data_IF_955134795578
#
_entry.id   IF_955134795578
#
_cell.length_a   1.000
_cell.length_b   1.000
_cell.length_c   1.000
_cell.angle_alpha   90.00
_cell.angle_beta   90.00
_cell.angle_gamma   90.00
#
_symmetry.space_group_name_H-M   'P 1'
#
loop_
_entity.id
_entity.type
_entity.pdbx_description
1 polymer ?
#
# COMPACT_ATOMS: atom_id res chain seq x y z
N UNK A 1 -1.61 5.64 11.05
CA UNK A 1 -0.95 4.50 10.19
C UNK A 1 -1.82 3.58 10.29
N UNK A 2 -0.88 2.18 10.62
CA UNK A 2 -0.77 1.33 11.21
C UNK A 2 -2.36 0.69 11.64
N UNK A 3 -2.92 1.80 12.33
CA UNK A 3 -4.21 0.75 13.39
C UNK A 3 -5.89 1.09 11.96
N UNK A 4 -5.26 2.39 11.40
CA UNK A 4 -6.46 2.10 9.84
C UNK A 4 -6.34 1.47 8.71
N UNK A 5 -4.83 0.96 8.63
CA UNK A 5 -4.58 -0.44 7.79
C UNK A 5 -5.37 -1.53 8.29
N UNK A 6 -5.15 -1.79 9.45
CA UNK A 6 -5.33 -2.78 9.87
C UNK A 6 -6.98 -2.87 10.12
N UNK A 7 -7.70 -1.80 10.23
CA UNK A 7 -9.02 -1.72 10.25
C UNK A 7 -9.77 -1.92 8.39
N UNK A 8 -8.58 -1.67 7.59
CA UNK A 8 -9.06 -1.94 6.47
C UNK A 8 -8.86 -3.05 6.07
N UNK A 9 -8.08 -4.37 6.37
CA UNK A 9 -7.85 -5.72 6.76
C UNK A 9 -8.82 -6.28 7.15
N UNK A 10 -9.27 -6.03 8.30
CA UNK A 10 -10.13 -6.60 9.11
C UNK A 10 -11.62 -6.76 8.11
N UNK A 11 -11.96 -5.53 7.07
CA UNK A 11 -13.20 -5.40 6.36
C UNK A 11 -12.87 -6.10 5.08
N UNK A 12 -12.05 -6.71 5.04
CA UNK A 12 -11.54 -7.44 3.71
C UNK A 12 -12.04 -8.84 3.23
N UNK A 13 -12.11 -9.29 4.58
CA UNK A 13 -12.17 -10.62 4.88
C UNK A 13 -11.94 -11.65 4.24
N UNK A 14 -10.34 -11.26 4.39
CA UNK A 14 -9.32 -12.75 4.36
C UNK A 14 -8.43 -12.05 3.09
N UNK A 15 -9.59 -10.97 2.10
CA UNK A 15 -8.72 -10.39 0.71
C UNK A 15 -7.65 -9.98 0.89
N UNK A 16 -7.46 -8.96 1.88
CA UNK A 16 -6.14 -8.28 1.99
C UNK A 16 -5.31 -8.24 3.12
N UNK A 17 -4.14 -8.13 2.34
CA UNK A 17 -3.17 -8.07 3.96
C UNK A 17 -2.55 -6.82 3.95
N UNK A 18 -2.75 -5.93 5.01
CA UNK A 18 -2.15 -4.96 5.09
C UNK A 18 -0.71 -4.68 6.59
N UNK A 19 0.14 -5.51 6.35
CA UNK A 19 1.17 -5.34 7.21
C UNK A 19 1.62 -4.08 7.59
N UNK A 20 2.06 -4.21 8.97
CA UNK A 20 2.62 -2.47 9.47
C UNK A 20 3.81 -2.06 8.80
N UNK A 21 4.06 -0.21 8.84
CA UNK A 21 4.68 0.14 7.91
C UNK A 21 6.31 0.02 8.79
N UNK A 22 6.66 -1.11 9.55
CA UNK A 22 7.86 -1.73 10.06
C UNK A 22 7.80 -2.60 9.11
N UNK A 23 7.38 -3.79 8.25
CA UNK A 23 7.53 -5.33 8.06
C UNK A 23 8.24 -4.76 6.14
N UNK A 24 8.52 -3.37 5.51
CA UNK A 24 9.22 -2.98 4.51
C UNK A 24 10.91 -2.71 5.06
N UNK A 25 11.08 -1.88 5.85
CA UNK A 25 12.17 -1.99 6.62
C UNK A 25 12.86 -3.12 7.01
N UNK A 26 12.31 -4.13 7.69
CA UNK A 26 12.79 -5.27 8.30
C UNK A 26 12.79 -6.41 6.79
N UNK A 27 12.15 -6.14 6.09
CA UNK A 27 12.15 -7.45 5.02
C UNK A 27 13.60 -6.35 3.93
N UNK A 28 13.58 -5.22 3.46
CA UNK A 28 14.82 -4.33 2.83
C UNK A 28 16.11 -5.29 3.61
N UNK A 29 16.43 -4.77 4.87
CA UNK A 29 17.42 -5.28 5.46
C UNK A 29 17.72 -6.60 5.69
N UNK A 30 16.88 -7.57 6.02
CA UNK A 30 16.81 -9.00 6.32
C UNK A 30 16.52 -10.44 5.80
N UNK A 31 15.97 -9.56 4.62
CA UNK A 31 14.88 -10.66 3.44
C UNK A 31 13.84 -11.78 4.19
N UNK A 32 13.51 -12.30 3.52
CA UNK A 32 12.53 -13.39 4.11
C UNK A 32 12.43 -13.61 5.63
N UNK A 33 13.75 -14.11 5.70
CA UNK A 33 14.46 -14.56 6.83
C UNK A 33 13.54 -13.54 8.09
N UNK A 34 13.41 -12.06 8.26
CA UNK A 34 13.79 -11.55 9.10
C UNK A 34 11.76 -11.32 9.19
N UNK A 35 11.22 -11.52 8.45
CA UNK A 35 10.01 -11.57 7.96
C UNK A 35 8.79 -13.21 8.21
N UNK A 36 9.69 -13.76 8.41
CA UNK A 36 9.21 -15.30 7.94
C UNK A 36 8.11 -15.49 8.88
N UNK A 37 7.80 -14.47 9.87
CA UNK A 37 6.73 -15.06 11.06
C UNK A 37 5.54 -13.98 10.83
N UNK A 38 5.70 -13.38 9.85
CA UNK A 38 4.79 -11.88 10.13
C UNK A 38 3.40 -12.33 9.49
N UNK A 39 3.09 -13.15 8.02
CA UNK A 39 1.85 -13.67 7.75
C UNK A 39 0.92 -14.15 8.77
N UNK A 40 1.83 -15.38 8.94
CA UNK A 40 1.25 -16.03 10.19
C UNK A 40 1.02 -15.87 11.57
N UNK A 41 1.78 -14.43 11.76
CA UNK A 41 1.28 -14.06 13.04
C UNK A 41 0.21 -13.58 12.91
N UNK A 42 -0.29 -12.58 11.72
CA UNK A 42 -1.75 -12.34 11.00
C UNK A 42 -2.61 -13.15 11.07
N UNK A 43 -2.28 -14.44 11.05
CA UNK A 43 -3.68 -15.44 10.30
C UNK A 43 -3.38 -14.96 9.03
N UNK A 44 -2.60 -14.70 8.11
CA UNK A 44 -3.16 -14.65 7.00
C UNK A 44 -2.43 -15.93 6.13
N UNK A 45 -3.10 -16.14 5.23
CA UNK A 45 -2.45 -17.07 3.69
C UNK A 45 -1.57 -16.14 2.81
N UNK A 46 -0.67 -15.43 2.61
CA UNK A 46 -0.42 -14.78 1.10
C UNK A 46 -0.91 -15.32 -0.34
N UNK A 47 -1.20 -16.15 -0.21
CA UNK A 47 -1.67 -16.63 -1.84
C UNK A 47 -2.82 -16.85 -1.95
N UNK A 48 -3.82 -16.75 -0.95
CA UNK A 48 -5.13 -16.70 -1.06
C UNK A 48 -5.56 -14.98 -0.60
N UNK A 49 -4.51 -14.26 -0.46
CA UNK A 49 -4.94 -12.69 -0.88
C UNK A 49 -5.06 -12.33 -2.05
N UNK A 50 -6.29 -11.70 -2.38
CA UNK A 50 -6.04 -10.58 -3.89
C UNK A 50 -5.53 -9.50 -3.28
N UNK A 51 -5.08 -8.96 -2.74
CA UNK A 51 -4.12 -8.05 -2.44
C UNK A 51 -2.74 -7.98 -0.85
N UNK A 52 -1.70 -7.99 -1.00
CA UNK A 52 -0.99 -7.48 0.06
C UNK A 52 -0.25 -6.11 0.27
N UNK A 53 -1.14 -5.10 0.84
CA UNK A 53 -1.27 -3.76 0.74
C UNK A 53 0.51 -3.71 1.83
N UNK A 54 1.66 -2.88 1.18
CA UNK A 54 2.94 -2.44 1.88
C UNK A 54 3.27 -1.57 1.94
N UNK A 55 2.87 -0.20 2.82
CA UNK A 55 3.07 0.39 3.57
C UNK A 55 4.68 1.13 3.09
N UNK A 56 5.61 1.87 2.57
CA UNK A 56 6.96 1.76 2.74
C UNK A 56 7.29 2.88 3.53
N UNK A 57 8.21 2.79 4.76
CA UNK A 57 8.65 3.87 5.00
C UNK A 57 9.96 4.22 4.73
N UNK A 58 10.34 4.97 3.95
CA UNK A 58 11.37 5.40 3.33
C UNK A 58 12.10 6.84 3.59
N UNK A 59 13.35 6.23 4.06
CA UNK A 59 14.26 6.57 4.83
C UNK A 59 14.79 8.33 3.57
N UNK A 60 14.64 9.65 3.65
CA UNK A 60 15.02 10.51 2.80
C UNK A 60 16.70 9.90 2.58
N UNK A 61 17.06 9.24 1.67
CA UNK A 61 17.91 10.25 0.41
C UNK A 61 18.40 11.14 0.18
N UNK A 62 19.25 11.70 0.72
CA UNK A 62 19.67 13.29 0.53
C UNK A 62 19.82 13.07 -1.12
N UNK A 63 19.03 13.78 -1.78
CA UNK A 63 19.55 14.06 -3.47
C UNK A 63 20.77 14.75 -3.11
N UNK A 64 21.73 14.28 -3.93
CA UNK A 64 23.13 14.52 -3.82
C UNK A 64 23.30 15.98 -4.02
N UNK A 65 23.01 17.02 -3.34
CA UNK A 65 23.72 17.90 -3.58
C UNK A 65 25.45 17.51 -2.40
N UNK A 66 26.22 16.96 -3.07
CA UNK A 66 27.47 17.33 -2.41
C UNK A 66 28.04 18.82 -1.56
N UNK A 67 27.86 18.18 -0.50
CA UNK A 67 27.94 20.02 -0.15
C UNK A 67 27.06 21.10 1.32
N UNK A 68 26.55 20.18 2.01
CA UNK A 68 25.78 20.85 2.77
C UNK A 68 25.55 20.00 3.69
N UNK A 69 26.54 19.81 4.91
CA UNK A 69 26.09 19.24 6.38
C UNK A 69 24.41 20.01 6.40
N UNK A 70 23.59 19.82 5.92
CA UNK A 70 22.44 20.00 7.28
C UNK A 70 21.99 18.74 8.55
N UNK A 71 21.92 18.89 9.42
CA UNK A 71 21.73 18.35 9.98
C UNK A 71 20.10 16.93 9.89
N UNK A 72 20.43 15.54 10.75
CA UNK A 72 19.97 14.60 11.10
C UNK A 72 18.29 15.31 11.12
N UNK A 73 17.67 15.71 10.33
CA UNK A 73 16.33 16.12 10.81
C UNK A 73 15.77 14.75 10.13
N UNK A 74 15.08 14.15 10.97
CA UNK A 74 14.14 12.42 10.26
C UNK A 74 12.97 13.35 9.48
N UNK A 75 12.56 13.54 8.52
CA UNK A 75 11.28 13.46 7.69
C UNK A 75 11.01 12.65 7.48
N UNK A 76 10.31 11.27 8.46
CA UNK A 76 9.36 10.11 8.50
C UNK A 76 8.57 10.68 6.73
N UNK A 77 8.96 10.67 6.02
CA UNK A 77 7.92 10.26 4.91
C UNK A 77 7.36 8.66 4.63
N UNK A 78 6.23 8.53 4.93
CA UNK A 78 5.50 7.66 4.47
C UNK A 78 5.32 7.31 3.42
N UNK A 79 6.40 6.73 2.37
CA UNK A 79 6.29 6.87 0.85
C UNK A 79 5.52 5.74 0.95
N UNK A 80 4.24 5.66 -0.52
CA UNK A 80 4.09 4.45 -1.17
C UNK A 80 3.71 3.19 -0.39
N UNK A 81 2.50 2.96 -1.51
CA UNK A 81 1.69 1.79 -1.28
C UNK A 81 1.56 0.47 -2.36
N UNK A 82 1.72 -0.78 -2.39
CA UNK A 82 1.74 -1.66 -2.93
C UNK A 82 0.43 -2.73 -3.29
N UNK A 83 0.24 -3.35 -4.34
CA UNK A 83 -0.24 -4.09 -4.18
C UNK A 83 0.26 -5.86 -5.08
N UNK A 84 -0.17 -6.78 -3.94
CA UNK A 84 0.32 -8.29 -4.39
C UNK A 84 -0.45 -8.91 -4.78
N UNK A 85 -0.72 -9.86 -6.07
CA UNK A 85 -1.50 -10.70 -6.18
C UNK A 85 -3.05 -10.36 -7.02
N UNK A 86 -2.97 -9.38 -7.95
CA UNK A 86 -3.67 -9.28 -8.99
C UNK A 86 -3.42 -10.66 -9.85
N UNK A 87 -4.31 -11.47 -10.27
CA UNK A 87 -4.27 -12.30 -11.08
C UNK A 87 -2.87 -12.77 -12.33
N UNK A 88 -2.44 -11.59 -12.63
CA UNK A 88 -1.40 -11.34 -13.33
C UNK A 88 -0.08 -10.77 -12.59
N UNK A 89 0.37 -11.30 -11.25
CA UNK A 89 1.56 -11.32 -10.88
C UNK A 89 2.12 -9.97 -10.56
N UNK A 90 1.47 -8.80 -10.81
CA UNK A 90 2.16 -7.24 -10.87
C UNK A 90 2.51 -6.89 -9.38
N UNK A 91 3.36 -6.22 -9.32
CA UNK A 91 3.66 -5.52 -8.09
C UNK A 91 3.59 -3.81 -8.29
N UNK A 92 2.38 -3.38 -7.98
CA UNK A 92 2.35 -2.06 -8.23
C UNK A 92 3.14 -0.85 -6.99
N UNK A 93 3.50 0.01 -7.87
CA UNK A 93 4.51 1.19 -6.87
C UNK A 93 3.82 2.55 -7.35
N UNK A 94 3.00 3.05 -6.15
CA UNK A 94 2.59 4.03 -6.07
C UNK A 94 2.82 5.36 -4.86
N UNK A 95 3.64 6.64 -5.82
CA UNK A 95 4.23 6.97 -4.90
C UNK A 95 3.32 8.21 -4.99
N UNK A 96 2.58 9.39 -4.26
CA UNK A 96 2.18 10.19 -4.04
C UNK A 96 2.89 11.96 -4.72
N UNK A 97 3.99 11.63 -4.57
CA UNK A 97 4.97 12.38 -4.60
C UNK A 97 6.27 12.43 -6.32
N UNK A 98 5.95 10.90 -6.55
CA UNK A 98 6.50 10.66 -8.19
C UNK A 98 7.92 10.44 -7.99
N UNK A 99 8.36 9.90 -6.79
CA UNK A 99 9.48 9.33 -6.85
C UNK A 99 10.12 8.04 -7.21
N UNK A 100 10.93 7.66 -7.29
CA UNK A 100 11.32 6.27 -7.95
C UNK A 100 11.30 5.39 -7.00
N UNK A 101 10.66 4.26 -7.57
CA UNK A 101 10.74 2.78 -6.28
C UNK A 101 12.38 2.29 -5.86
N UNK A 102 11.96 2.11 -4.69
CA UNK A 102 13.69 1.40 -4.31
C UNK A 102 14.27 0.76 -5.10
N UNK A 103 15.53 0.02 -5.14
CA UNK A 103 16.01 -0.62 -6.15
C UNK A 103 15.76 -2.07 -5.33
N UNK A 104 15.72 -2.38 -4.00
CA UNK A 104 15.55 -3.76 -4.00
C UNK A 104 13.53 -4.07 -3.78
N UNK A 105 13.12 -3.71 -4.13
CA UNK A 105 11.54 -3.32 -3.71
C UNK A 105 11.15 -4.79 -4.73
N UNK A 106 11.66 -4.98 -6.17
CA UNK A 106 10.73 -6.01 -6.39
C UNK A 106 11.60 -7.19 -6.31
N UNK A 107 13.07 -7.05 -5.72
CA UNK A 107 13.36 -8.40 -5.46
C UNK A 107 13.56 -9.10 -4.47
N UNK A 108 12.90 -8.28 -3.09
CA UNK A 108 12.49 -8.65 -2.15
C UNK A 108 11.84 -8.55 -1.98
N UNK A 109 10.71 -8.45 -2.63
CA UNK A 109 9.12 -9.04 -2.68
C UNK A 109 8.72 -10.00 -3.20
N UNK A 110 9.58 -10.41 -4.62
CA UNK A 110 9.31 -11.57 -5.08
C UNK A 110 10.05 -12.42 -4.31
N UNK A 111 11.31 -12.33 -3.47
CA UNK A 111 11.38 -13.53 -2.45
C UNK A 111 10.87 -13.71 -0.91
N UNK A 112 9.91 -12.61 -1.22
CA UNK A 112 9.06 -13.14 0.23
C UNK A 112 7.96 -13.59 -0.32
N UNK A 113 7.11 -13.37 -1.43
CA UNK A 113 5.81 -13.95 -1.64
C UNK A 113 6.33 -15.87 -2.07
N UNK A 114 7.68 -15.86 -3.23
CA UNK A 114 7.91 -17.01 -3.24
C UNK A 114 7.97 -17.96 -2.26
N UNK A 115 8.41 -17.51 -0.69
CA UNK A 115 8.99 -18.17 0.01
C UNK A 115 7.43 -18.41 0.81
N UNK A 116 6.53 -17.81 0.76
CA UNK A 116 5.34 -17.72 1.54
C UNK A 116 4.83 -18.87 0.38
N UNK A 117 4.68 -19.26 -1.00
CA UNK A 117 3.99 -20.17 -1.64
C UNK A 117 5.23 -19.98 -2.56
N UNK A 118 5.96 -21.50 -3.11
CA UNK A 118 6.82 -21.82 -4.03
C UNK A 118 5.98 -21.43 -5.50
N UNK A 119 4.96 -21.74 -5.53
CA UNK A 119 3.80 -21.65 -6.92
C UNK A 119 4.32 -20.27 -7.45
N UNK A 120 4.52 -19.67 -6.50
CA UNK A 120 4.64 -18.33 -6.78
C UNK A 120 6.06 -17.42 -7.17
N UNK A 121 7.30 -18.55 -7.81
CA UNK A 121 8.42 -17.67 -8.03
C UNK A 121 8.25 -17.32 -9.14
N UNK A 122 9.07 -16.36 -9.08
CA UNK A 122 9.49 -15.87 -10.73
C UNK A 122 8.37 -14.95 -11.29
N UNK A 123 7.30 -15.17 -10.52
CA UNK A 123 6.08 -14.44 -11.78
C UNK A 123 5.80 -13.00 -11.58
N UNK A 124 6.78 -12.19 -10.85
CA UNK A 124 6.32 -11.19 -10.09
C UNK A 124 6.90 -9.61 -10.89
N UNK A 125 6.50 -8.91 -11.78
CA UNK A 125 7.12 -7.48 -12.54
C UNK A 125 7.06 -6.56 -11.87
N UNK A 126 7.23 -5.35 -11.33
CA UNK A 126 7.33 -4.65 -11.01
C UNK A 126 6.57 -3.60 -11.79
N UNK A 127 5.87 -2.25 -11.60
CA UNK A 127 5.40 -1.09 -12.54
C UNK A 127 5.47 0.14 -11.47
N UNK A 128 6.40 1.02 -11.84
CA UNK A 128 5.92 2.26 -11.56
C UNK A 128 5.14 3.01 -11.97
N UNK A 129 3.85 3.28 -11.15
CA UNK A 129 2.88 4.02 -11.53
C UNK A 129 2.72 5.31 -11.17
N UNK A 130 2.59 6.34 -12.64
CA UNK A 130 2.83 7.89 -12.81
C UNK A 130 1.54 8.53 -12.83
N UNK A 131 0.06 7.78 -13.39
CA UNK A 131 -0.51 8.71 -13.51
C UNK A 131 -1.82 8.20 -12.36
N UNK A 132 -1.39 8.74 -11.22
CA UNK A 132 -2.27 8.48 -9.88
C UNK A 132 -2.42 10.08 -9.38
N UNK A 133 -3.15 10.42 -8.42
CA UNK A 133 -3.26 11.47 -7.60
C UNK A 133 -2.42 11.96 -6.63
N UNK A 134 -1.33 13.12 -7.23
CA UNK A 134 -0.24 13.29 -6.32
C UNK A 134 -0.79 14.35 -5.10
N UNK A 135 0.09 14.54 -4.30
CA UNK A 135 0.16 15.73 -3.17
C UNK A 135 0.79 16.50 -2.89
N UNK A 136 0.77 17.88 -2.65
CA UNK A 136 1.04 19.34 -3.57
C UNK A 136 2.17 19.57 -1.87
N UNK A 137 2.54 18.58 -1.27
CA UNK A 137 3.14 18.88 0.15
C UNK A 137 3.55 17.83 0.56
N UNK A 138 4.73 17.90 1.70
CA UNK A 138 5.57 16.61 2.10
C UNK A 138 4.94 16.22 3.36
N UNK A 139 3.78 16.80 3.68
CA UNK A 139 2.90 15.80 5.05
C UNK A 139 1.70 15.09 5.10
N UNK A 140 1.66 15.10 3.37
CA UNK A 140 -0.23 14.26 3.48
C UNK A 140 0.42 12.83 2.99
N UNK A 141 1.21 12.65 2.91
CA UNK A 141 1.71 10.94 2.42
C UNK A 141 0.99 10.03 2.46
N UNK A 142 1.51 9.93 4.02
CA UNK A 142 0.30 8.92 4.86
C UNK A 142 -1.32 9.01 5.03
N UNK A 143 -1.65 10.11 4.39
CA UNK A 143 -2.98 10.28 4.22
C UNK A 143 -3.59 9.97 2.45
N UNK A 144 -2.71 10.00 1.47
CA UNK A 144 -2.37 9.36 0.25
C UNK A 144 -2.09 7.77 0.47
N UNK A 145 -1.35 7.03 0.99
CA UNK A 145 -0.98 5.89 1.71
C UNK A 145 -2.28 5.34 1.98
N UNK A 146 -3.21 5.74 2.40
CA UNK A 146 -4.46 5.12 2.77
C UNK A 146 -5.87 5.34 2.36
N UNK A 147 -5.61 6.46 1.28
CA UNK A 147 -6.38 6.97 0.40
C UNK A 147 -6.87 5.83 -0.39
N UNK A 148 -5.12 5.34 -0.89
CA UNK A 148 -5.08 4.20 -2.11
C UNK A 148 -5.07 2.57 -1.59
N UNK A 149 -5.02 2.89 -0.12
CA UNK A 149 -5.36 1.44 0.71
C UNK A 149 -7.14 1.21 0.58
N UNK A 150 -7.17 2.29 0.90
CA UNK A 150 -9.15 2.10 0.88
C UNK A 150 -10.10 1.56 -0.58
N UNK A 151 -9.36 2.31 -2.13
CA UNK A 151 -9.61 2.13 -3.19
C UNK A 151 -9.07 0.70 -3.43
N UNK A 152 -8.11 0.15 -3.06
CA UNK A 152 -8.16 -1.21 -3.10
C UNK A 152 -8.89 -1.74 -2.70
N UNK A 153 -8.75 -1.67 -1.86
CA UNK A 153 -9.60 -2.26 -0.75
C UNK A 153 -11.27 -2.83 -0.88
N UNK A 154 -11.63 -1.89 -1.75
CA UNK A 154 -13.00 -1.58 -2.53
C UNK A 154 -12.81 -1.88 -3.78
N UNK A 155 -11.92 -2.44 -4.52
CA UNK A 155 -11.49 -1.80 -5.99
C UNK A 155 -12.26 -1.06 -7.27
N UNK A 156 -11.91 0.37 -5.83
CA UNK A 156 -12.41 1.57 -6.84
C UNK A 156 -10.96 2.16 -7.77
N UNK A 157 -11.16 2.78 -8.38
CA UNK A 157 -10.08 3.47 -8.58
C UNK A 157 -9.46 4.11 -7.99
N UNK A 158 -8.18 4.14 -8.27
CA UNK A 158 -7.17 5.50 -7.23
C UNK A 158 -7.51 6.86 -7.52
N UNK A 159 -8.76 7.41 -7.02
CA UNK A 159 -9.21 8.58 -7.33
C UNK A 159 -9.02 9.72 -5.76
N UNK A 160 -8.47 10.61 -6.25
CA UNK A 160 -8.09 11.37 -4.31
C UNK A 160 -8.01 12.72 -4.81
N UNK A 161 -9.06 13.56 -4.40
CA UNK A 161 -9.15 15.06 -4.00
C UNK A 161 -7.77 15.13 -3.77
N UNK A 162 -7.16 16.04 -3.96
CA UNK A 162 -5.44 16.78 -3.36
C UNK A 162 -6.05 17.82 -2.85
N UNK A 163 -7.00 18.15 -3.07
CA UNK A 163 -7.48 19.59 -2.58
C UNK A 163 -7.25 19.49 -0.82
N UNK A 164 -6.52 20.51 -0.31
CA UNK A 164 -6.68 21.05 0.95
C UNK A 164 -7.78 21.04 1.64
N UNK A 165 -9.30 20.97 1.32
CA UNK A 165 -10.12 20.79 2.11
C UNK A 165 -10.63 19.08 1.90
N UNK A 166 -10.51 18.84 0.94
CA UNK A 166 -10.70 17.55 0.96
C UNK A 166 -9.67 16.44 2.10
N UNK A 167 -8.41 16.91 1.47
CA UNK A 167 -6.97 16.09 2.50
C UNK A 167 -7.61 16.62 4.11
N UNK A 168 -7.93 17.31 4.32
CA UNK A 168 -8.29 17.88 6.19
C UNK A 168 -9.58 17.44 6.08
N UNK A 169 -10.66 17.07 5.25
CA UNK A 169 -11.88 16.03 5.49
C UNK A 169 -11.69 14.57 6.03
N UNK A 170 -10.68 14.35 4.85
CA UNK A 170 -9.91 12.75 5.53
C UNK A 170 -9.32 12.90 6.22
N UNK A 171 -8.27 13.63 6.59
CA UNK A 171 -7.74 13.70 8.32
C UNK A 171 -8.64 13.15 9.35
N UNK A 172 -10.09 14.25 9.16
CA UNK A 172 -10.80 14.44 10.21
C UNK A 172 -11.43 12.89 9.82
N UNK A 173 -11.82 12.51 9.05
CA UNK A 173 -12.25 10.93 9.03
C UNK A 173 -11.89 9.50 9.46
N UNK A 174 -10.23 10.19 8.72
CA UNK A 174 -9.16 8.77 9.36
C UNK A 174 -9.72 8.72 11.22
N UNK A 175 -9.08 10.00 11.96
CA UNK A 175 -9.36 10.35 12.90
C UNK A 175 -10.59 9.39 13.91
N UNK A 176 -11.23 10.04 13.54
CA UNK A 176 -12.99 9.75 13.75
C UNK A 176 -13.25 7.84 13.97
N UNK A 177 -12.98 7.68 12.69
CA UNK A 177 -12.76 5.97 12.83
C UNK A 177 -12.07 5.52 13.70
N UNK A 178 -10.74 5.66 13.20
CA UNK A 178 -9.59 5.05 14.59
C UNK A 178 -10.33 5.42 16.20
N UNK A 179 -10.97 6.28 16.05
CA UNK A 179 -11.26 7.01 17.77
C UNK A 179 -12.61 5.84 17.96
N UNK A 180 -13.67 5.50 17.10
CA UNK A 180 -14.65 4.51 16.72
C UNK A 180 -13.94 3.26 16.90
N UNK A 181 -13.38 2.92 16.53
CA UNK A 181 -13.16 1.29 16.04
C UNK A 181 -13.96 0.97 15.00
N UNK A 182 -13.90 1.85 13.90
CA UNK A 182 -15.34 1.59 12.79
C UNK A 182 -15.03 2.60 11.40
N UNK A 183 -14.38 2.02 10.88
CA UNK A 183 -14.43 2.39 8.83
C UNK A 183 -15.92 2.59 8.84
N UNK A 184 -15.72 4.39 8.41
CA UNK A 184 -17.05 4.88 7.25
C UNK A 184 -17.20 3.42 6.55
N UNK A 185 -19.14 3.09 6.66
CA UNK A 185 -20.17 2.34 5.84
C UNK A 185 -19.55 2.83 4.61
N UNK A 186 -19.38 2.09 3.66
CA UNK A 186 -19.56 2.31 2.04
C UNK A 186 -21.37 2.05 1.67
N UNK A 187 -21.62 3.51 1.38
CA UNK A 187 -22.87 3.47 0.33
C UNK A 187 -22.31 1.85 -0.65
N UNK A 188 -23.17 0.74 -0.35
CA UNK A 188 -23.02 0.10 -1.30
C UNK A 188 -23.76 0.01 -2.72
N UNK A 189 -22.72 0.76 -3.65
CA UNK A 189 -22.81 1.13 -4.82
C UNK A 189 -23.94 0.08 -5.44
N UNK A 190 -25.12 0.09 -5.50
CA UNK A 190 -26.41 -0.66 -5.61
C UNK A 190 -26.05 -1.14 -7.23
N UNK A 191 -25.19 -2.28 -7.59
CA UNK A 191 -25.31 -2.60 -9.04
C UNK A 191 -25.40 -3.47 -8.61
N UNK A 192 -25.88 -4.32 -9.78
CA UNK A 192 -27.37 -5.49 -10.37
C UNK A 192 -26.35 -6.74 -9.45
N UNK A 193 -26.72 -7.71 -8.72
CA UNK A 193 -26.74 -9.21 -8.67
C UNK A 193 -26.93 -9.86 -10.03
N UNK A 194 -25.60 -10.40 -10.40
CA UNK A 194 -25.74 -11.34 -11.56
C UNK A 194 -23.79 -11.21 -11.88
N UNK A 195 -23.89 -12.61 -12.17
CA UNK A 195 -22.44 -13.59 -12.20
C UNK A 195 -20.84 -13.39 -11.22
N UNK A 196 -20.82 -14.49 -10.87
CA UNK A 196 -19.83 -14.44 -10.21
C UNK A 196 -18.52 -14.19 -11.01
N UNK A 197 -17.89 -12.94 -11.79
CA UNK A 197 -17.26 -13.20 -13.00
C UNK A 197 -16.79 -11.26 -12.73
N UNK A 198 -14.96 -11.05 -12.33
CA UNK A 198 -15.02 -9.16 -13.01
C UNK A 198 -14.64 -8.44 -11.47
N UNK A 199 -14.39 -8.79 -10.68
CA UNK A 199 -13.84 -8.11 -9.45
C UNK A 199 -12.87 -7.12 -10.47
N UNK A 200 -13.09 -5.88 -10.06
CA UNK A 200 -12.35 -5.08 -11.39
C UNK A 200 -10.94 -4.72 -10.55
N UNK A 201 -9.87 -5.49 -10.73
CA UNK A 201 -8.34 -5.12 -10.33
C UNK A 201 -8.09 -3.88 -11.10
N UNK A 202 -7.23 -3.07 -10.38
CA UNK A 202 -6.54 -1.94 -10.83
C UNK A 202 -5.55 -2.51 -11.81
N UNK A 203 -6.19 -2.28 -13.16
CA UNK A 203 -5.65 -2.39 -14.32
C UNK A 203 -4.63 -1.22 -14.88
N UNK A 204 -3.32 -1.56 -15.61
CA UNK A 204 -2.73 -1.09 -15.85
C UNK A 204 -3.15 0.15 -16.82
N UNK A 205 -4.12 -0.59 -17.42
CA UNK A 205 -4.96 1.27 -18.13
C UNK A 205 -5.69 2.01 -17.36
N UNK A 206 -5.80 1.68 -15.96
CA UNK A 206 -6.58 2.54 -14.80
C UNK A 206 -5.34 3.34 -14.21
N UNK A 207 -4.38 2.97 -14.21
CA UNK A 207 -2.94 3.63 -13.80
C UNK A 207 -1.99 4.12 -14.44
#
# INVERSE_FOLDING_TARGET
MNCYLRMIQEQSDGQLWCPSSFFWPKLELGGHAAVQRWARRAAVNVASCDALVVPLHLEGVATGRVGTKRPKQLLHLVRTFRIVCDPRHHILYLDSLGMPAPELLQSRLSEFVSKEDPALSGLWQLYVVNKIPTQLNSSDCGIFVLAYAECVARSLPLRVDGSRKSIESKRRAIALAVAQGKLPSSEKASMQSGSSEKRMYLTLSQV
#
